data_IF_448190716065
#
_entry.id   IF_448190716065
#
_cell.length_a   1.000
_cell.length_b   1.000
_cell.length_c   1.000
_cell.angle_alpha   90.00
_cell.angle_beta   90.00
_cell.angle_gamma   90.00
#
_symmetry.space_group_name_H-M   'P 1'
#
loop_
_entity.id
_entity.type
_entity.pdbx_description
1 polymer ?
#
# COMPACT_ATOMS: atom_id res chain seq x y z
N UNK A 1 11.27 4.85 -18.16
CA UNK A 1 10.02 4.19 -17.69
C UNK A 1 10.11 4.25 -16.34
N UNK A 2 8.75 5.29 -15.82
CA UNK A 2 9.06 5.20 -14.29
C UNK A 2 8.67 4.31 -13.08
N UNK A 3 9.53 3.12 -12.39
CA UNK A 3 9.08 1.98 -11.54
C UNK A 3 8.25 2.05 -10.66
N UNK A 4 7.02 1.86 -10.34
CA UNK A 4 6.30 2.26 -9.28
C UNK A 4 5.48 1.18 -8.63
N UNK A 5 5.49 1.21 -7.21
CA UNK A 5 4.66 0.20 -6.43
C UNK A 5 3.83 0.86 -5.24
N UNK A 6 2.83 -0.07 -5.14
CA UNK A 6 2.49 0.32 -3.78
C UNK A 6 2.65 -0.51 -2.95
N UNK A 7 3.34 -0.64 -1.54
CA UNK A 7 3.74 -1.56 -0.82
C UNK A 7 2.26 -1.46 0.94
N UNK A 8 1.20 -2.69 0.78
CA UNK A 8 0.79 -2.81 1.33
C UNK A 8 0.98 -3.24 3.11
N UNK A 9 1.19 -2.57 3.91
CA UNK A 9 1.95 -3.79 5.19
C UNK A 9 0.59 -4.00 5.79
N UNK A 10 0.46 -5.23 6.08
CA UNK A 10 -1.04 -5.46 6.78
C UNK A 10 -0.59 -7.32 7.69
N UNK A 11 -1.83 -7.44 8.46
CA UNK A 11 -2.27 -8.78 9.09
C UNK A 11 -3.35 -9.04 9.06
N UNK A 12 -3.70 -10.80 9.19
CA UNK A 12 -4.95 -10.89 8.50
C UNK A 12 -5.77 -10.90 10.20
N UNK A 13 -4.89 -10.41 11.24
CA UNK A 13 -5.65 -10.17 12.38
C UNK A 13 -6.43 -8.51 12.72
N UNK A 14 -6.20 -7.78 11.51
CA UNK A 14 -6.22 -6.53 11.40
C UNK A 14 -7.13 -6.47 10.34
N UNK A 15 -8.70 -6.12 10.85
CA UNK A 15 -10.16 -5.78 10.03
C UNK A 15 -9.91 -4.97 9.28
N UNK A 16 -9.63 -3.00 9.52
CA UNK A 16 -8.74 -2.18 8.42
C UNK A 16 -8.37 -2.63 7.74
N UNK A 17 -7.18 -3.63 7.45
CA UNK A 17 -6.71 -3.85 6.91
C UNK A 17 -7.23 -4.78 5.43
N UNK A 18 -8.26 -5.71 6.24
CA UNK A 18 -8.63 -6.35 5.57
C UNK A 18 -10.31 -5.86 4.97
N UNK A 19 -10.58 -4.96 5.38
CA UNK A 19 -11.19 -3.89 3.91
C UNK A 19 -10.49 -3.23 3.20
N UNK A 20 -9.98 -2.41 3.41
CA UNK A 20 -8.84 -1.87 2.22
C UNK A 20 -8.15 -2.96 0.90
N UNK A 21 -7.81 -3.99 1.63
CA UNK A 21 -7.48 -5.41 0.81
C UNK A 21 -7.69 -5.92 -0.61
N UNK A 22 -9.08 -5.84 -0.98
CA UNK A 22 -10.28 -5.55 -2.03
C UNK A 22 -9.95 -4.33 -2.60
N UNK A 23 -9.93 -3.53 -2.42
CA UNK A 23 -10.03 -1.98 -2.81
C UNK A 23 -8.68 -1.66 -3.40
N UNK A 24 -7.49 -1.79 -2.86
CA UNK A 24 -5.68 -1.97 -3.45
C UNK A 24 -6.35 -3.30 -4.73
N UNK A 25 -6.66 -4.31 -4.59
CA UNK A 25 -6.97 -5.36 -5.53
C UNK A 25 -7.55 -4.69 -6.85
N UNK A 26 -8.67 -3.62 -6.91
CA UNK A 26 -9.59 -3.14 -8.35
C UNK A 26 -8.47 -1.85 -8.29
N UNK A 27 -7.64 -1.46 -7.33
CA UNK A 27 -6.52 0.20 -8.36
C UNK A 27 -5.74 -0.83 -9.06
N UNK A 28 -5.22 -2.02 -8.24
CA UNK A 28 -4.16 -2.72 -9.08
C UNK A 28 -4.35 -3.17 -10.87
N UNK A 29 -5.67 -3.57 -10.90
CA UNK A 29 -6.31 -4.26 -12.17
C UNK A 29 -7.04 -2.90 -12.59
N UNK A 30 -7.29 -1.71 -12.33
CA UNK A 30 -7.41 -0.43 -12.94
C UNK A 30 -6.19 0.47 -13.69
N UNK A 31 -5.19 -0.17 -13.07
CA UNK A 31 -4.24 0.73 -13.25
C UNK A 31 -2.79 0.02 -13.21
N UNK A 32 -2.94 -1.19 -13.83
CA UNK A 32 -1.69 -1.81 -13.94
C UNK A 32 -0.80 -2.29 -14.46
N UNK A 33 -1.03 -1.02 -15.64
CA UNK A 33 0.48 -0.45 -16.60
C UNK A 33 0.98 0.69 -15.98
N UNK A 34 0.71 1.01 -14.58
CA UNK A 34 0.70 2.46 -14.04
C UNK A 34 1.71 1.98 -12.54
N UNK A 35 1.34 0.95 -11.80
CA UNK A 35 1.37 1.04 -10.52
C UNK A 35 1.42 -0.79 -10.35
N UNK A 36 2.60 -1.29 -9.75
CA UNK A 36 2.43 -2.28 -9.06
C UNK A 36 1.86 -2.49 -6.96
N UNK A 37 0.99 -3.20 -7.18
CA UNK A 37 0.46 -3.46 -5.62
C UNK A 37 1.15 -4.60 -5.34
N UNK A 38 1.93 -4.32 -3.84
CA UNK A 38 2.45 -5.37 -3.19
C UNK A 38 1.82 -5.72 -1.80
N UNK A 39 1.66 -6.40 -1.10
CA UNK A 39 1.28 -6.55 0.18
C UNK A 39 2.72 -7.90 0.94
N UNK A 40 2.63 -6.97 2.22
CA UNK A 40 3.68 -7.82 3.42
C UNK A 40 3.31 -7.55 4.34
N UNK A 41 3.25 -9.06 4.51
CA UNK A 41 2.53 -9.27 5.79
C UNK A 41 3.28 -9.12 7.16
N UNK A 42 3.14 -8.01 7.97
CA UNK A 42 4.10 -7.77 8.86
C UNK A 42 4.00 -8.99 10.16
N UNK A 43 3.53 -9.66 10.29
CA UNK A 43 3.44 -11.08 11.42
C UNK A 43 4.44 -11.78 10.80
N UNK A 44 4.54 -11.88 9.46
CA UNK A 44 5.43 -12.78 8.61
C UNK A 44 6.75 -12.24 8.17
N UNK A 45 6.97 -11.25 8.14
CA UNK A 45 8.36 -10.08 8.08
C UNK A 45 7.97 -9.46 8.94
N UNK A 46 8.14 -9.42 10.58
CA UNK A 46 8.56 -8.40 11.39
C UNK A 46 9.91 -7.85 11.23
N UNK A 47 10.70 -8.08 10.58
CA UNK A 47 12.11 -7.50 10.48
C UNK A 47 12.09 -6.37 9.43
N UNK A 48 11.39 -6.63 8.36
CA UNK A 48 11.21 -6.07 7.37
C UNK A 48 10.02 -4.80 7.69
N UNK A 49 9.33 -5.07 8.70
CA UNK A 49 8.21 -3.93 9.01
C UNK A 49 9.24 -3.12 9.94
N UNK A 50 9.64 -3.58 10.78
CA UNK A 50 10.50 -2.67 12.09
C UNK A 50 11.59 -1.44 10.66
N UNK A 51 12.27 -2.46 9.83
CA UNK A 51 13.37 -1.36 8.84
C UNK A 51 12.39 0.07 8.59
N UNK A 52 10.97 -0.46 8.11
CA UNK A 52 10.52 0.72 7.30
C UNK A 52 9.45 1.89 8.41
N UNK A 53 9.89 1.13 9.86
CA UNK A 53 8.77 2.02 10.85
C UNK A 53 7.65 1.90 10.90
N UNK A 54 6.82 0.58 10.69
CA UNK A 54 5.57 0.33 10.23
C UNK A 54 4.81 0.52 11.92
N UNK A 55 4.76 1.32 12.75
CA UNK A 55 3.68 1.87 13.69
C UNK A 55 2.50 1.09 14.05
N UNK A 56 1.56 1.38 12.94
CA UNK A 56 0.18 0.75 12.48
C UNK A 56 0.35 0.52 11.53
N UNK A 57 -1.52 -0.05 11.35
CA UNK A 57 -1.58 -1.09 10.14
C UNK A 57 -2.69 -0.89 9.66
N UNK A 58 -3.34 -0.63 8.64
CA UNK A 58 -2.53 -0.62 7.14
C UNK A 58 -1.69 0.58 7.27
N UNK A 59 -0.58 0.44 6.76
CA UNK A 59 0.28 1.00 5.70
C UNK A 59 0.65 1.32 4.56
N UNK A 60 0.50 1.95 3.88
CA UNK A 60 0.84 2.09 2.29
C UNK A 60 1.92 2.90 2.33
N UNK A 61 2.64 2.31 1.50
CA UNK A 61 3.88 3.02 0.67
C UNK A 61 4.19 3.39 -0.61
N UNK A 62 4.26 4.29 -1.56
CA UNK A 62 4.28 4.27 -2.20
C UNK A 62 5.78 4.90 -2.88
N UNK A 63 6.19 3.84 -3.84
CA UNK A 63 7.37 4.12 -4.67
C UNK A 63 7.65 3.84 -5.11
N UNK A 64 8.42 4.90 -5.50
CA UNK A 64 8.92 5.82 -7.26
C UNK A 64 10.47 5.56 -7.08
N UNK A 65 10.82 4.51 -8.11
CA UNK A 65 11.93 4.60 -8.30
C UNK A 65 12.70 3.62 -6.96
N UNK A 66 12.47 3.33 -6.38
CA UNK A 66 13.01 2.62 -4.93
C UNK A 66 13.29 3.61 -3.89
N UNK A 67 12.45 4.67 -3.82
CA UNK A 67 12.70 5.66 -2.91
C UNK A 67 10.74 5.84 -2.42
N UNK A 68 10.70 5.94 -1.29
CA UNK A 68 9.37 6.29 -0.51
C UNK A 68 9.33 7.47 -1.19
N UNK A 69 7.95 7.62 -1.93
CA UNK A 69 7.34 8.94 -2.41
C UNK A 69 6.18 9.39 -1.33
N UNK A 70 5.27 8.13 -0.93
CA UNK A 70 4.53 8.73 -0.02
C UNK A 70 4.37 7.99 0.55
N UNK A 71 3.87 8.34 2.03
CA UNK A 71 3.10 7.13 2.83
C UNK A 71 1.21 7.45 3.56
N UNK A 72 0.66 6.42 3.30
CA UNK A 72 -0.71 6.39 3.52
C UNK A 72 -0.63 5.64 4.90
N UNK A 73 -1.94 6.25 6.16
CA UNK A 73 -1.89 5.19 7.06
C UNK A 73 -3.46 5.32 7.39
N UNK A 74 -3.29 4.14 7.49
CA UNK A 74 -5.02 3.86 7.72
C UNK A 74 -5.96 3.37 6.90
N UNK A 75 -7.05 2.93 7.03
CA UNK A 75 -7.96 2.68 5.66
C UNK A 75 -8.40 3.44 5.28
N UNK A 76 -9.00 3.85 4.14
CA UNK A 76 -9.66 4.62 3.18
C UNK A 76 -10.63 3.99 2.26
N UNK A 77 -12.03 4.44 1.97
CA UNK A 77 -12.63 4.20 0.95
C UNK A 77 -11.78 4.52 -0.19
N UNK A 78 -12.36 3.85 -1.64
CA UNK A 78 -11.79 3.70 -3.00
C UNK A 78 -11.54 5.43 -3.35
N UNK A 79 -12.34 5.74 -3.67
CA UNK A 79 -12.23 7.36 -3.55
C UNK A 79 -11.41 8.20 -3.24
N UNK A 80 -11.25 8.38 -1.54
CA UNK A 80 -9.94 8.94 -0.88
C UNK A 80 -9.15 8.37 -1.33
N UNK A 81 -8.81 6.70 -1.91
CA UNK A 81 -7.38 6.28 -1.74
C UNK A 81 -7.09 6.55 -3.40
N UNK A 82 -7.75 6.87 -4.23
CA UNK A 82 -7.67 7.71 -5.56
C UNK A 82 -7.10 8.76 -5.58
N UNK A 83 -7.62 9.47 -4.76
CA UNK A 83 -7.21 10.69 -4.47
C UNK A 83 -5.95 11.42 -4.27
N UNK A 84 -5.31 10.05 -3.16
CA UNK A 84 -4.23 9.84 -2.81
C UNK A 84 -2.93 9.72 -3.46
N UNK A 85 -3.25 8.89 -4.71
CA UNK A 85 -2.80 8.13 -5.41
C UNK A 85 -2.65 8.76 -6.43
N UNK A 86 -3.25 9.90 -6.92
CA UNK A 86 -3.67 10.69 -8.08
C UNK A 86 -2.04 10.98 -8.74
N UNK A 87 -1.46 11.29 -8.28
CA UNK A 87 0.10 11.89 -8.97
C UNK A 87 0.92 10.50 -9.28
N UNK A 88 0.53 9.49 -9.12
CA UNK A 88 1.10 7.96 -9.55
C UNK A 88 0.47 6.75 -10.31
N UNK A 89 -0.92 7.63 -10.76
CA UNK A 89 -1.51 7.27 -11.61
C UNK A 89 -2.47 7.90 -12.81
#
# INVERSE_FOLDING_TARGET
>A
MLFRSLVDFWAEWCGPCRAVGPILEEIAAENADKITVLKLNTDEEPSIAMKYGIASIPTMNVDVNGQIAKTIIGARPKPALLKELEAFL
#
